data_IF_561497472733
#
_entry.id   IF_561497472733
#
_cell.length_a   1.000
_cell.length_b   1.000
_cell.length_c   1.000
_cell.angle_alpha   90.00
_cell.angle_beta   90.00
_cell.angle_gamma   90.00
#
_symmetry.space_group_name_H-M   'P 1'
#
loop_
_entity.id
_entity.type
_entity.pdbx_description
1 polymer ?
#
# COMPACT_ATOMS: atom_id res chain seq x y z
N UNK A 1 56.98 -21.82 -27.22
CA UNK A 1 56.68 -21.56 -25.58
C UNK A 1 55.28 -21.43 -25.99
N UNK A 2 54.51 -21.95 -25.28
CA UNK A 2 52.95 -22.23 -25.19
C UNK A 2 52.59 -21.34 -23.62
N UNK A 3 52.10 -20.35 -23.94
CA UNK A 3 51.18 -19.55 -22.81
C UNK A 3 49.91 -19.65 -23.00
N UNK A 4 49.25 -20.83 -22.64
CA UNK A 4 48.05 -20.93 -22.26
C UNK A 4 47.94 -19.65 -20.77
N UNK A 5 47.03 -19.07 -20.93
CA UNK A 5 46.59 -18.00 -19.98
C UNK A 5 45.56 -18.60 -19.69
N UNK A 6 45.61 -19.24 -18.18
CA UNK A 6 44.26 -19.83 -17.20
C UNK A 6 43.80 -18.46 -16.93
N UNK A 7 42.63 -17.54 -16.99
CA UNK A 7 41.81 -16.90 -16.36
C UNK A 7 40.75 -16.29 -16.65
N UNK A 8 39.68 -16.80 -17.29
CA UNK A 8 39.02 -15.70 -17.50
C UNK A 8 37.24 -16.71 -16.71
N UNK A 9 37.55 -17.75 -16.19
CA UNK A 9 36.42 -18.58 -15.41
C UNK A 9 35.89 -18.18 -13.96
N UNK A 10 37.08 -17.73 -13.57
CA UNK A 10 36.82 -17.55 -12.01
C UNK A 10 36.34 -16.10 -11.48
N UNK A 11 35.92 -15.14 -12.37
CA UNK A 11 35.61 -14.14 -11.97
C UNK A 11 34.15 -14.17 -12.00
N UNK A 12 33.75 -14.97 -12.60
CA UNK A 12 31.51 -14.97 -12.62
C UNK A 12 31.23 -15.66 -11.59
N UNK A 13 32.11 -16.52 -10.39
CA UNK A 13 31.32 -17.81 -10.06
C UNK A 13 30.93 -16.48 -8.52
N UNK A 14 31.97 -15.98 -7.64
CA UNK A 14 31.69 -15.07 -7.03
C UNK A 14 30.16 -14.10 -7.17
N UNK A 15 30.58 -13.18 -8.46
CA UNK A 15 29.04 -12.30 -9.02
C UNK A 15 27.84 -13.26 -8.91
N UNK A 16 27.70 -14.68 -9.15
CA UNK A 16 26.75 -15.25 -9.39
C UNK A 16 26.43 -15.12 -8.11
N UNK A 17 27.34 -16.09 -7.12
CA UNK A 17 27.02 -16.28 -5.85
C UNK A 17 26.24 -14.90 -5.04
N UNK A 18 27.18 -13.65 -5.35
CA UNK A 18 26.74 -12.05 -4.60
C UNK A 18 24.95 -12.16 -5.18
N UNK A 19 25.09 -12.21 -6.35
CA UNK A 19 23.54 -12.14 -7.08
C UNK A 19 22.48 -13.18 -6.39
N UNK A 20 22.93 -14.39 -6.36
CA UNK A 20 21.96 -15.20 -5.47
C UNK A 20 21.77 -15.10 -4.06
N UNK A 21 22.57 -14.22 -3.36
CA UNK A 21 22.33 -13.49 -2.34
C UNK A 21 21.90 -12.72 -1.72
N UNK A 22 22.08 -11.95 -3.05
CA UNK A 22 21.18 -10.51 -2.76
C UNK A 22 19.98 -10.50 -3.65
N UNK A 23 19.17 -11.87 -3.86
CA UNK A 23 18.05 -12.29 -4.62
C UNK A 23 17.34 -12.88 -3.78
N UNK A 24 18.04 -13.37 -2.63
CA UNK A 24 17.24 -14.10 -1.23
C UNK A 24 17.13 -13.03 -0.43
N UNK A 25 17.81 -12.43 -0.43
CA UNK A 25 17.62 -10.84 0.56
C UNK A 25 16.36 -10.35 0.28
N UNK A 26 16.20 -10.31 -1.45
CA UNK A 26 14.86 -9.13 -1.85
C UNK A 26 14.21 -10.16 -1.69
N UNK A 27 13.76 -11.42 -1.62
CA UNK A 27 12.64 -12.64 -1.90
C UNK A 27 12.70 -12.39 0.02
N UNK A 28 13.32 -12.34 1.09
CA UNK A 28 12.94 -12.38 2.11
C UNK A 28 12.54 -10.68 2.61
N UNK A 29 12.81 -9.76 1.32
CA UNK A 29 12.78 -8.55 1.89
C UNK A 29 11.27 -8.25 1.43
N UNK A 30 11.05 -8.91 0.28
CA UNK A 30 9.71 -9.10 0.50
C UNK A 30 8.30 -9.57 0.61
N UNK A 31 9.03 -11.13 1.75
CA UNK A 31 8.12 -11.44 3.20
C UNK A 31 7.84 -10.72 4.06
N UNK A 32 9.09 -9.46 4.41
CA UNK A 32 8.84 -8.46 4.92
C UNK A 32 8.04 -7.26 4.71
N UNK A 33 6.96 -7.29 4.03
CA UNK A 33 6.66 -6.14 3.22
C UNK A 33 4.89 -7.11 3.97
N UNK A 34 4.04 -5.68 4.19
CA UNK A 34 2.49 -6.45 4.36
C UNK A 34 1.79 -7.46 3.47
N UNK A 35 1.46 -6.98 2.25
CA UNK A 35 1.24 -7.84 1.42
C UNK A 35 1.80 -9.40 1.52
N UNK A 36 3.16 -8.99 1.88
CA UNK A 36 3.96 -10.75 2.13
C UNK A 36 3.78 -11.37 3.55
N UNK A 37 3.70 -10.97 4.32
CA UNK A 37 2.83 -11.01 5.56
C UNK A 37 1.46 -11.31 5.54
N UNK A 38 0.44 -10.78 4.77
CA UNK A 38 -1.15 -11.54 4.47
C UNK A 38 -0.83 -12.16 3.90
N UNK A 39 -0.31 -12.56 2.84
CA UNK A 39 -0.36 -13.83 1.92
C UNK A 39 -0.04 -15.16 2.28
N UNK A 40 1.62 -14.54 3.56
CA UNK A 40 2.03 -16.02 4.37
C UNK A 40 0.43 -16.17 5.05
N UNK A 41 0.34 -15.44 5.98
CA UNK A 41 -0.74 -16.03 7.20
C UNK A 41 -1.90 -16.19 6.37
N UNK A 42 -2.32 -15.85 4.83
CA UNK A 42 -3.72 -16.92 4.24
C UNK A 42 -3.02 -18.07 3.91
N UNK A 43 -1.69 -18.02 3.28
CA UNK A 43 -1.15 -19.57 3.40
C UNK A 43 -1.08 -20.59 4.28
N UNK A 44 -1.23 -20.29 5.53
CA UNK A 44 -1.29 -20.58 6.75
C UNK A 44 -2.17 -20.93 7.27
N UNK A 45 -3.54 -20.21 7.34
CA UNK A 45 -4.52 -20.60 7.49
C UNK A 45 -5.74 -21.75 6.57
N UNK A 46 -4.89 -21.98 5.22
CA UNK A 46 -5.67 -22.65 4.39
C UNK A 46 -4.67 -23.90 4.72
N UNK A 47 -3.30 -24.24 4.88
CA UNK A 47 -2.69 -25.38 5.15
C UNK A 47 -2.97 -25.56 6.91
N UNK A 48 -3.76 -24.91 7.80
CA UNK A 48 -4.30 -25.52 8.79
C UNK A 48 -5.82 -25.29 9.04
N UNK A 49 -6.46 -25.97 8.01
CA UNK A 49 -7.68 -25.81 7.95
C UNK A 49 -8.39 -26.71 8.80
N UNK A 50 -7.68 -27.35 9.25
CA UNK A 50 -8.43 -28.73 9.82
C UNK A 50 -7.96 -28.50 11.71
N UNK A 51 -7.29 -27.42 11.98
CA UNK A 51 -7.08 -27.28 12.76
C UNK A 51 -7.89 -25.85 13.34
N UNK A 52 -8.23 -24.81 12.70
CA UNK A 52 -8.39 -24.05 12.46
C UNK A 52 -10.11 -24.14 12.03
N UNK A 53 -11.28 -23.88 13.00
CA UNK A 53 -12.70 -23.73 12.17
C UNK A 53 -12.89 -22.74 11.06
N UNK A 54 -14.25 -22.49 10.34
CA UNK A 54 -14.12 -20.94 9.57
C UNK A 54 -14.00 -19.37 10.53
N UNK A 55 -14.63 -19.93 11.82
CA UNK A 55 -15.01 -18.57 12.19
C UNK A 55 -13.46 -18.15 12.22
N UNK A 56 -12.69 -18.76 13.36
CA UNK A 56 -11.25 -17.93 13.63
C UNK A 56 -10.37 -17.71 12.89
N UNK A 57 -10.94 -18.44 11.00
CA UNK A 57 -10.01 -18.23 10.28
C UNK A 57 -10.49 -16.55 9.75
N UNK A 58 -11.91 -16.45 9.76
CA UNK A 58 -12.22 -15.27 9.84
C UNK A 58 -12.04 -14.25 10.77
N UNK A 59 -11.53 -14.40 11.74
CA UNK A 59 -11.50 -12.99 12.87
C UNK A 59 -9.59 -13.24 12.93
N UNK A 60 -9.07 -14.33 12.75
CA UNK A 60 -7.81 -13.85 12.10
C UNK A 60 -7.49 -12.73 11.24
N UNK A 61 -8.34 -12.92 9.78
CA UNK A 61 -8.34 -12.24 8.76
C UNK A 61 -8.53 -10.69 8.77
N UNK A 62 -9.65 -10.67 9.60
CA UNK A 62 -10.65 -9.17 10.36
C UNK A 62 -9.36 -9.04 10.95
N UNK A 63 -8.57 -9.08 12.11
CA UNK A 63 -7.51 -8.67 12.90
C UNK A 63 -6.33 -8.00 11.87
N UNK A 64 -6.44 -9.05 10.67
CA UNK A 64 -5.00 -8.49 9.83
C UNK A 64 -5.51 -7.29 9.00
N UNK A 65 -7.02 -7.09 8.53
CA UNK A 65 -7.41 -6.12 7.99
C UNK A 65 -7.44 -4.81 9.13
N UNK A 66 -7.90 -5.30 10.16
CA UNK A 66 -7.80 -4.05 11.54
C UNK A 66 -6.19 -3.42 11.50
N UNK A 67 -5.22 -4.55 11.78
CA UNK A 67 -3.70 -3.79 11.09
C UNK A 67 -3.60 -3.02 10.28
N UNK A 68 -3.96 -3.72 9.47
CA UNK A 68 -3.86 -2.76 8.26
C UNK A 68 -4.16 -1.76 7.92
N UNK A 69 -5.63 -1.50 8.84
CA UNK A 69 -6.15 0.12 8.80
C UNK A 69 -5.29 0.61 9.34
N UNK A 70 -4.26 0.67 10.26
CA UNK A 70 -3.72 1.47 11.06
C UNK A 70 -2.26 1.67 10.85
N UNK A 71 -1.89 0.90 9.92
CA UNK A 71 -0.34 0.87 8.81
C UNK A 71 0.51 2.09 8.80
N UNK A 72 0.98 3.38 8.67
CA UNK A 72 1.79 4.28 7.94
C UNK A 72 1.79 3.64 6.56
N UNK A 73 1.68 4.77 5.40
CA UNK A 73 2.00 4.36 4.42
C UNK A 73 3.54 4.34 3.73
N UNK A 74 3.65 3.63 3.13
CA UNK A 74 5.08 3.52 3.07
C UNK A 74 5.65 4.44 1.76
N UNK A 75 6.83 5.22 2.30
CA UNK A 75 7.54 6.06 1.70
C UNK A 75 7.89 5.89 0.40
N UNK A 76 8.59 4.58 0.57
CA UNK A 76 9.39 3.93 -0.79
C UNK A 76 8.82 3.14 -1.58
N UNK A 77 7.47 3.49 -1.19
CA UNK A 77 6.33 2.57 -2.50
C UNK A 77 5.89 3.89 -3.63
N UNK A 78 5.45 3.11 -4.48
CA UNK A 78 4.95 3.71 -6.52
C UNK A 78 4.04 4.19 -5.58
N UNK A 79 3.42 5.22 -6.41
CA UNK A 79 1.89 6.01 -6.48
C UNK A 79 0.96 5.11 -6.23
N UNK A 80 1.04 4.37 -7.09
CA UNK A 80 -0.22 2.86 -6.92
C UNK A 80 -0.39 2.46 -5.66
N UNK A 81 0.47 1.79 -5.04
CA UNK A 81 0.36 1.29 -3.92
C UNK A 81 0.10 2.02 -3.01
N UNK A 82 0.79 3.48 -2.80
CA UNK A 82 0.43 4.69 -1.87
C UNK A 82 -1.35 4.89 -1.80
N UNK A 83 -1.76 4.89 -3.00
CA UNK A 83 -2.67 5.29 -3.33
C UNK A 83 -3.95 3.87 -2.71
N UNK A 84 -3.52 2.56 -3.20
CA UNK A 84 -3.77 1.82 -2.39
C UNK A 84 -3.86 1.67 -0.81
N UNK A 85 -2.77 2.08 -0.56
CA UNK A 85 -2.70 2.03 1.11
C UNK A 85 -3.28 2.73 1.71
N UNK A 86 -3.65 3.95 0.90
CA UNK A 86 -4.59 5.48 1.11
C UNK A 86 -6.09 4.75 1.28
N UNK A 87 -6.69 4.44 0.57
CA UNK A 87 -7.42 3.78 0.21
C UNK A 87 -7.73 2.50 1.18
N UNK A 88 -7.13 1.60 1.10
CA UNK A 88 -7.63 0.54 2.12
C UNK A 88 -7.78 1.09 4.11
N UNK A 89 -6.78 2.36 3.83
CA UNK A 89 -6.83 2.52 5.57
C UNK A 89 -7.82 3.41 5.40
N UNK A 90 -8.71 4.17 4.65
CA UNK A 90 -9.87 5.40 4.78
C UNK A 90 -11.58 4.25 4.64
N UNK A 91 -10.68 3.27 4.16
CA UNK A 91 -11.84 2.39 3.90
C UNK A 91 -12.79 2.29 2.32
N UNK A 92 -12.19 2.94 1.71
CA UNK A 92 -12.54 3.63 0.21
C UNK A 92 -12.83 2.15 -0.95
N UNK A 93 -13.18 2.43 -1.57
CA UNK A 93 -13.30 1.67 -3.16
C UNK A 93 -11.56 2.53 -3.75
N UNK A 94 -10.92 1.72 -4.38
CA UNK A 94 -10.51 2.52 -5.52
C UNK A 94 -10.17 2.32 -6.65
N UNK A 95 -10.50 3.23 -7.35
CA UNK A 95 -10.41 3.07 -9.04
C UNK A 95 -9.53 3.83 -9.80
N UNK A 96 -8.47 3.30 -10.58
CA UNK A 96 -7.33 3.91 -11.39
C UNK A 96 -7.63 4.43 -12.65
N UNK A 97 -7.91 5.60 -13.03
CA UNK A 97 -7.95 6.23 -14.16
C UNK A 97 -6.63 6.33 -14.96
N UNK A 98 -6.63 7.01 -16.28
CA UNK A 98 -5.69 7.70 -17.07
C UNK A 98 -4.95 8.67 -16.69
N UNK A 99 -5.74 9.42 -16.16
CA UNK A 99 -5.33 10.81 -15.65
C UNK A 99 -5.10 10.75 -13.80
N UNK A 100 -5.37 10.14 -13.17
CA UNK A 100 -5.27 9.54 -11.94
C UNK A 100 -5.89 8.21 -10.79
N UNK A 101 -6.49 8.62 -9.75
CA UNK A 101 -6.83 8.01 -8.77
C UNK A 101 -8.33 8.60 -7.84
N UNK A 102 -9.34 7.47 -8.37
CA UNK A 102 -10.49 7.89 -7.83
C UNK A 102 -10.61 6.78 -6.71
N UNK A 103 -10.66 7.84 -4.98
CA UNK A 103 -11.13 6.97 -3.47
C UNK A 103 -12.38 7.20 -3.36
N UNK A 104 -13.46 5.92 -3.27
CA UNK A 104 -14.50 7.04 -2.58
C UNK A 104 -15.15 5.85 -1.12
N UNK A 105 -15.72 6.08 -0.22
CA UNK A 105 -16.68 5.65 0.24
C UNK A 105 -17.96 6.29 0.81
N UNK A 106 -18.63 5.87 1.82
CA UNK A 106 -19.72 6.54 2.23
C UNK A 106 -19.49 8.28 2.59
N UNK A 107 -18.66 8.39 3.45
CA UNK A 107 -18.03 9.55 3.97
C UNK A 107 -17.33 10.82 3.17
N UNK A 108 -16.36 9.99 2.33
CA UNK A 108 -15.56 10.79 1.54
C UNK A 108 -15.41 10.39 0.15
N UNK A 109 -15.26 11.47 -0.52
CA UNK A 109 -14.56 10.99 -2.12
C UNK A 109 -13.23 12.03 -2.11
N UNK A 110 -12.65 10.94 -2.53
CA UNK A 110 -10.96 11.82 -3.27
C UNK A 110 -10.45 11.47 -5.02
N UNK A 111 -10.19 12.51 -5.47
CA UNK A 111 -10.23 12.41 -6.78
C UNK A 111 -8.45 13.31 -7.11
N UNK A 112 -7.60 12.05 -6.94
CA UNK A 112 -6.28 12.44 -7.10
C UNK A 112 -6.06 12.21 -8.50
N UNK A 113 -5.49 13.68 -8.85
CA UNK A 113 -4.55 13.63 -10.48
C UNK A 113 -2.91 13.43 -10.49
N UNK A 114 -2.65 12.52 -11.69
CA UNK A 114 -1.13 12.01 -11.77
C UNK A 114 -1.03 12.35 -13.04
N UNK A 115 0.50 12.96 -13.55
CA UNK A 115 1.12 12.60 -14.71
C UNK A 115 2.13 12.24 -14.01
N UNK A 116 2.65 11.42 -14.96
CA UNK A 116 4.13 10.62 -15.02
C UNK A 116 4.61 10.69 -13.25
N UNK A 117 3.12 9.58 -12.38
CA UNK A 117 3.58 9.94 -11.41
C UNK A 117 3.95 11.07 -10.41
N UNK A 118 3.67 11.86 -11.20
CA UNK A 118 3.66 13.47 -10.48
C UNK A 118 1.97 13.44 -10.05
N UNK A 119 2.08 13.78 -8.82
CA UNK A 119 0.54 14.33 -8.11
C UNK A 119 0.21 16.32 -8.90
N UNK A 120 -0.33 16.35 -9.39
CA UNK A 120 -0.96 17.42 -10.15
C UNK A 120 -2.04 18.22 -9.58
N UNK A 121 -2.76 17.72 -8.92
CA UNK A 121 -4.18 18.22 -8.71
C UNK A 121 -4.56 17.03 -7.65
N UNK A 122 -5.15 17.72 -6.93
CA UNK A 122 -6.84 16.67 -5.60
C UNK A 122 -8.02 17.53 -5.36
N UNK A 123 -9.26 16.70 -5.15
CA UNK A 123 -10.58 16.76 -4.95
C UNK A 123 -10.50 16.63 -4.09
N UNK A 124 -11.74 16.71 -3.23
CA UNK A 124 -12.14 16.12 -1.99
C UNK A 124 -13.63 16.59 -1.71
N UNK A 125 -14.26 15.21 -1.19
CA UNK A 125 -16.22 16.15 -1.20
C UNK A 125 -16.29 14.80 -0.27
N UNK A 126 -16.93 15.43 0.96
CA UNK A 126 -17.38 14.66 2.47
C UNK A 126 -18.99 14.60 2.11
N UNK A 127 -19.49 13.22 2.31
CA UNK A 127 -20.60 12.55 2.67
C UNK A 127 -21.55 13.66 1.51
N UNK A 128 -21.00 13.42 0.56
CA UNK A 128 -21.76 13.13 -1.09
C UNK A 128 -22.04 14.86 -1.21
N UNK A 129 -21.18 15.70 -0.44
CA UNK A 129 -21.45 16.87 -1.03
C UNK A 129 -19.93 16.96 -2.12
N UNK A 130 -20.43 18.22 -3.08
CA UNK A 130 -19.80 18.30 -4.32
C UNK A 130 -17.96 18.34 -3.78
N UNK A 131 -17.17 18.08 -5.06
CA UNK A 131 -15.90 18.04 -5.24
C UNK A 131 -15.31 19.52 -4.95
N UNK A 132 -14.35 19.72 -4.56
CA UNK A 132 -13.66 21.08 -4.06
C UNK A 132 -12.07 20.93 -4.23
N UNK A 133 -11.62 21.62 -4.85
CA UNK A 133 -10.04 21.60 -4.90
C UNK A 133 -9.63 21.99 -3.52
N UNK A 134 -8.35 20.90 -3.39
CA UNK A 134 -7.67 20.59 -2.10
C UNK A 134 -6.46 21.18 -1.88
N UNK A 135 -5.96 22.46 -2.40
CA UNK A 135 -4.19 22.68 -2.56
C UNK A 135 -3.00 22.30 -1.63
N UNK A 136 -4.21 22.19 -0.30
CA UNK A 136 -3.18 22.13 0.85
C UNK A 136 -2.79 19.91 0.56
N UNK A 137 -3.86 19.65 0.38
CA UNK A 137 -3.77 18.42 0.22
C UNK A 137 -2.68 17.98 -0.72
N UNK A 138 -2.62 18.77 -1.87
CA UNK A 138 -1.21 18.10 -2.99
C UNK A 138 -0.01 18.87 -2.76
N UNK A 139 0.20 19.89 -1.75
CA UNK A 139 1.16 20.17 -0.81
C UNK A 139 1.67 19.15 -0.19
N UNK A 140 0.76 18.15 0.75
CA UNK A 140 0.94 17.04 1.39
C UNK A 140 1.39 15.31 0.75
N UNK A 141 0.81 15.42 -0.50
CA UNK A 141 0.36 14.35 -1.47
C UNK A 141 2.28 14.15 -2.28
N UNK A 142 2.35 15.44 -2.98
CA UNK A 142 3.76 15.49 -3.31
C UNK A 142 4.93 15.64 -2.38
N UNK A 143 4.73 15.82 -1.17
CA UNK A 143 5.58 15.70 -0.03
C UNK A 143 6.20 14.37 0.40
N UNK A 144 5.02 13.32 0.13
CA UNK A 144 4.83 11.68 0.39
C UNK A 144 4.03 12.10 1.97
N UNK A 145 3.68 12.93 2.81
CA UNK A 145 2.80 13.30 4.25
C UNK A 145 1.51 12.85 3.85
N UNK A 146 1.31 11.71 3.46
CA UNK A 146 0.17 10.50 2.74
C UNK A 146 -0.53 10.20 4.35
N UNK A 147 0.51 9.88 5.47
CA UNK A 147 0.19 9.85 7.04
C UNK A 147 -0.82 10.64 7.49
N UNK A 148 -0.06 12.47 7.20
CA UNK A 148 -0.91 13.45 7.36
C UNK A 148 -1.68 13.54 7.10
N UNK A 149 -2.18 13.60 6.03
CA UNK A 149 -3.67 13.84 5.18
C UNK A 149 -4.47 12.86 5.03
N UNK A 150 -4.54 11.38 5.60
CA UNK A 150 -5.09 10.40 6.22
C UNK A 150 -5.55 11.05 7.45
N UNK A 151 -4.83 11.43 8.42
CA UNK A 151 -5.06 11.67 9.47
C UNK A 151 -6.10 13.07 9.88
N UNK A 152 -5.79 14.13 8.40
CA UNK A 152 -6.98 15.14 8.60
C UNK A 152 -8.06 14.68 8.00
N UNK A 153 -8.35 13.42 6.93
CA UNK A 153 -9.70 13.50 6.43
C UNK A 153 -10.26 12.50 7.76
N UNK A 154 -9.68 11.23 8.54
CA UNK A 154 -10.11 11.16 9.95
C UNK A 154 -11.04 11.85 11.00
N UNK A 155 -9.98 13.07 10.98
CA UNK A 155 -10.44 14.30 11.74
C UNK A 155 -12.02 14.66 11.80
N UNK A 156 -11.55 15.08 9.97
CA UNK A 156 -13.04 15.84 9.46
C UNK A 156 -14.03 14.40 9.55
N UNK A 157 -13.88 13.51 9.05
CA UNK A 157 -14.89 12.36 9.38
C UNK A 157 -15.74 12.21 10.55
N UNK A 158 -14.71 12.14 11.94
CA UNK A 158 -15.06 12.38 12.81
C UNK A 158 -15.71 13.60 13.60
N UNK A 159 -15.96 14.53 12.70
CA UNK A 159 -16.58 15.90 13.45
C UNK A 159 -18.12 15.68 13.55
N UNK A 160 -18.58 14.93 12.53
CA UNK A 160 -20.42 14.49 12.59
C UNK A 160 -20.29 13.67 13.73
N UNK A 161 -21.63 14.17 14.34
CA UNK A 161 -21.90 13.05 15.64
C UNK A 161 -22.56 11.70 14.92
N UNK A 162 -22.42 10.61 15.72
CA UNK A 162 -22.89 9.55 14.74
C UNK A 162 -24.11 9.07 15.11
N UNK A 163 -25.29 10.45 15.74
CA UNK A 163 -26.57 10.36 16.01
C UNK A 163 -27.26 11.26 14.60
N UNK A 164 -26.34 11.57 13.65
CA UNK A 164 -26.78 12.70 12.52
C UNK A 164 -27.00 11.37 11.26
N UNK A 165 -26.41 10.91 11.00
CA UNK A 165 -26.95 9.32 9.98
C UNK A 165 -27.77 8.51 10.00
N UNK A 166 -28.86 8.57 10.81
CA UNK A 166 -29.61 7.68 11.20
C UNK A 166 -31.18 7.67 9.89
#
# INVERSE_FOLDING_TARGET
MLVEEPQENELNLERIDMEIRMEKIRQNASKLTWDGFGQAVRRNLLEKRVTFDAEGRLDVLQAISFMRKKMPVDDNATIAAKMKQLADSLECSLTAQPDGYFLRNNDVTIEVTCIEEKIIGCKLGYWDEPLFDAEEVVKLLRNGDFGQFRNAVFGIIGLIPANVNA
#
